data_IF_952022624789
#
_entry.id   IF_952022624789
#
_cell.length_a   1.000
_cell.length_b   1.000
_cell.length_c   1.000
_cell.angle_alpha   90.00
_cell.angle_beta   90.00
_cell.angle_gamma   90.00
#
_symmetry.space_group_name_H-M   'P 1'
#
loop_
_entity.id
_entity.type
_entity.pdbx_description
1 polymer ?
#
# COMPACT_ATOMS: atom_id res chain seq x y z
N UNK A 1 3.61 1.30 24.38
CA UNK A 1 4.12 2.06 25.22
C UNK A 1 4.21 1.92 26.28
N UNK A 2 4.79 2.15 27.42
CA UNK A 2 5.34 2.10 29.04
C UNK A 2 3.64 2.99 29.56
N UNK A 3 3.54 3.30 30.59
CA UNK A 3 2.66 4.08 30.88
C UNK A 3 3.04 5.25 31.25
N UNK A 4 2.60 6.58 31.00
CA UNK A 4 3.27 7.80 31.18
C UNK A 4 3.60 8.17 32.32
N UNK A 5 4.25 8.83 32.36
CA UNK A 5 4.57 9.78 33.72
C UNK A 5 3.65 10.55 34.40
N UNK A 6 2.66 10.29 35.44
CA UNK A 6 1.84 11.49 35.74
C UNK A 6 0.44 10.64 35.63
N UNK A 7 0.19 9.62 34.75
CA UNK A 7 -1.36 8.67 34.34
C UNK A 7 -1.81 8.32 35.23
N UNK A 8 -1.23 7.74 36.52
CA UNK A 8 -2.20 8.48 37.57
C UNK A 8 -3.31 9.33 38.72
N UNK A 9 -2.76 10.51 38.06
CA UNK A 9 -3.41 11.51 38.57
C UNK A 9 -4.33 11.82 37.36
N UNK A 10 -4.69 11.25 36.58
CA UNK A 10 -5.50 11.38 35.72
C UNK A 10 -6.87 10.22 34.97
N UNK A 11 -5.84 9.26 35.08
CA UNK A 11 -6.60 7.88 35.21
C UNK A 11 -8.25 7.78 36.15
N UNK A 12 -8.58 8.44 36.90
CA UNK A 12 -9.69 8.71 37.91
C UNK A 12 -10.90 9.67 37.07
N UNK A 13 -10.69 10.39 36.16
CA UNK A 13 -11.35 11.84 35.33
C UNK A 13 -11.44 10.99 34.19
N UNK A 14 -10.39 10.18 33.69
CA UNK A 14 -11.21 9.39 32.18
C UNK A 14 -11.89 8.38 32.30
N UNK A 15 -12.25 8.01 33.15
CA UNK A 15 -13.40 6.93 33.26
C UNK A 15 -13.49 5.74 31.94
N UNK A 16 -12.15 5.98 31.86
CA UNK A 16 -12.04 4.56 30.94
C UNK A 16 -10.66 3.73 31.32
N UNK A 17 -10.90 2.53 31.20
CA UNK A 17 -9.84 1.60 31.39
C UNK A 17 -8.88 1.55 30.03
N UNK A 18 -7.56 1.68 30.89
CA UNK A 18 -6.13 2.10 29.47
C UNK A 18 -5.69 0.76 29.81
N UNK A 19 -4.80 0.10 28.90
CA UNK A 19 -3.96 -1.11 28.87
C UNK A 19 -2.73 -0.20 27.84
N UNK A 20 -1.48 -0.47 28.63
CA UNK A 20 -0.53 -0.06 28.35
C UNK A 20 0.75 -1.71 28.05
N UNK A 21 1.52 -0.75 26.99
CA UNK A 21 2.37 -2.23 26.54
C UNK A 21 2.09 -3.03 25.13
N UNK A 22 0.63 -2.09 24.92
CA UNK A 22 0.19 -3.39 23.81
C UNK A 22 0.72 -3.28 22.66
N UNK A 23 0.74 -4.62 21.95
CA UNK A 23 1.49 -4.77 20.35
C UNK A 23 0.84 -3.25 19.48
N UNK A 24 -0.90 -2.90 19.86
CA UNK A 24 -1.32 -1.86 18.72
C UNK A 24 -2.16 -0.82 19.79
N UNK A 25 -1.59 0.36 19.66
CA UNK A 25 -2.92 1.11 19.92
C UNK A 25 -4.40 0.98 19.63
N UNK A 26 -5.46 0.66 19.91
CA UNK A 26 -6.41 0.36 20.11
C UNK A 26 -7.58 0.97 21.02
N UNK A 27 -8.66 1.66 20.15
CA UNK A 27 -9.64 2.35 21.55
C UNK A 27 -11.15 1.34 21.09
N UNK A 28 -11.11 0.87 22.40
CA UNK A 28 -12.81 -0.11 22.15
C UNK A 28 -14.11 0.58 22.51
N UNK A 29 -14.77 1.02 21.84
CA UNK A 29 -15.98 1.67 22.11
C UNK A 29 -17.69 0.76 21.97
N UNK A 30 -18.18 0.74 23.44
CA UNK A 30 -19.15 0.43 22.98
C UNK A 30 -20.26 0.42 21.82
N UNK A 31 -20.79 0.09 21.07
CA UNK A 31 -21.61 -0.05 19.92
C UNK A 31 -22.36 0.97 19.86
N UNK A 32 -23.13 1.38 20.97
CA UNK A 32 -24.28 1.77 21.72
C UNK A 32 -23.67 3.41 21.45
N UNK A 33 -22.40 3.80 21.98
CA UNK A 33 -22.13 5.17 21.53
C UNK A 33 -21.86 5.70 20.21
N UNK A 34 -21.70 4.89 19.50
CA UNK A 34 -22.01 5.07 17.81
C UNK A 34 -23.15 5.68 17.72
N UNK A 35 -24.25 5.55 18.24
CA UNK A 35 -25.36 5.60 17.42
C UNK A 35 -25.60 7.44 18.85
N UNK A 36 -24.95 7.56 19.54
CA UNK A 36 -25.64 8.99 20.15
C UNK A 36 -24.99 10.16 19.53
N UNK A 37 -25.76 11.62 19.50
CA UNK A 37 -25.64 12.58 18.82
C UNK A 37 -24.57 13.19 19.56
N UNK A 38 -23.71 13.70 18.82
CA UNK A 38 -22.30 14.39 19.37
C UNK A 38 -22.65 15.60 19.99
N UNK A 39 -22.67 15.77 21.19
CA UNK A 39 -23.62 17.43 21.68
C UNK A 39 -22.48 18.33 21.38
N UNK A 40 -21.54 18.68 20.93
CA UNK A 40 -20.94 19.81 19.64
C UNK A 40 -21.06 19.17 18.41
N UNK A 41 -21.95 18.18 17.62
CA UNK A 41 -21.76 18.64 16.61
C UNK A 41 -22.34 19.70 15.70
N UNK A 42 -22.02 20.10 14.90
CA UNK A 42 -22.03 21.02 13.69
C UNK A 42 -22.41 20.64 12.68
N UNK A 43 -23.29 20.38 12.01
CA UNK A 43 -24.28 20.09 10.70
C UNK A 43 -23.37 21.15 9.83
N UNK A 44 -23.44 22.25 10.02
CA UNK A 44 -21.81 23.01 8.84
C UNK A 44 -20.92 23.45 8.60
N UNK A 45 -20.17 22.78 10.01
CA UNK A 45 -18.70 23.50 10.64
C UNK A 45 -17.92 21.54 9.80
N UNK A 46 -18.93 20.67 10.29
CA UNK A 46 -18.26 19.19 9.56
C UNK A 46 -18.48 18.85 8.49
N UNK A 47 -18.87 19.64 7.20
CA UNK A 47 -18.28 19.38 5.98
C UNK A 47 -17.16 20.15 5.82
N UNK A 48 -16.75 21.39 6.23
CA UNK A 48 -15.78 22.49 6.31
C UNK A 48 -14.40 21.60 6.74
N UNK A 49 -14.65 21.34 7.98
CA UNK A 49 -13.46 20.62 8.75
C UNK A 49 -13.25 19.13 7.78
N UNK A 50 -13.73 18.51 7.07
CA UNK A 50 -13.90 17.63 6.33
C UNK A 50 -12.75 18.11 5.40
N UNK A 51 -13.38 19.24 4.47
CA UNK A 51 -12.67 19.48 3.31
C UNK A 51 -10.95 19.94 3.57
N UNK A 52 -11.31 20.72 4.94
CA UNK A 52 -9.92 21.33 5.93
C UNK A 52 -8.75 20.11 5.68
N UNK A 53 -9.46 19.37 6.37
CA UNK A 53 -8.59 17.93 6.97
C UNK A 53 -8.56 17.06 5.61
N UNK A 54 -8.93 17.18 4.39
CA UNK A 54 -8.13 16.33 2.74
C UNK A 54 -7.44 17.16 2.33
N UNK A 55 -7.32 18.84 2.88
CA UNK A 55 -6.65 19.66 2.19
C UNK A 55 -5.29 19.09 2.98
N UNK A 56 -4.93 19.25 4.33
CA UNK A 56 -4.48 19.17 4.72
C UNK A 56 -3.34 18.02 4.72
N UNK A 57 -4.13 16.69 4.74
CA UNK A 57 -3.82 15.50 4.19
C UNK A 57 -3.31 15.29 2.67
N UNK A 58 -3.99 15.87 1.89
CA UNK A 58 -3.32 15.97 0.22
C UNK A 58 -1.65 16.70 0.52
N UNK A 59 -1.74 17.84 1.33
CA UNK A 59 -0.61 18.63 1.54
C UNK A 59 1.03 17.67 2.03
N UNK A 60 0.14 17.00 3.66
CA UNK A 60 1.21 15.78 3.99
C UNK A 60 1.58 14.77 3.08
N UNK A 61 0.49 14.26 2.03
CA UNK A 61 1.42 13.09 1.05
C UNK A 61 1.88 13.69 -0.06
N UNK A 62 1.82 14.57 -0.03
CA UNK A 62 2.72 15.26 -1.12
C UNK A 62 4.29 15.60 -0.72
N UNK A 63 4.08 15.31 0.65
CA UNK A 63 5.66 15.93 1.30
C UNK A 63 6.12 14.00 1.53
N UNK A 64 5.44 12.96 1.89
CA UNK A 64 5.47 11.63 2.15
C UNK A 64 5.40 11.10 1.05
N UNK A 65 5.14 11.60 -0.23
CA UNK A 65 5.14 10.81 -1.80
C UNK A 65 3.86 10.10 -2.15
N UNK A 66 3.16 10.38 -3.19
CA UNK A 66 1.80 9.30 -3.62
C UNK A 66 2.40 7.85 -4.37
N UNK A 67 3.71 8.10 -4.28
CA UNK A 67 4.67 6.87 -5.00
C UNK A 67 4.09 5.76 -4.52
N UNK A 68 4.27 5.32 -3.07
CA UNK A 68 4.08 4.47 -2.01
C UNK A 68 3.05 3.70 -2.24
N UNK A 69 1.88 4.58 -1.87
CA UNK A 69 0.53 4.80 -2.28
C UNK A 69 0.11 4.59 -2.98
N UNK A 70 0.13 4.75 -4.09
CA UNK A 70 -0.12 4.14 -5.51
C UNK A 70 0.41 2.92 -6.08
N UNK A 71 2.04 2.86 -5.31
CA UNK A 71 2.61 1.24 -6.13
C UNK A 71 1.70 -0.37 -4.59
N UNK A 72 1.16 0.68 -3.55
CA UNK A 72 0.31 -0.44 -3.10
C UNK A 72 -1.15 -1.06 -3.28
N UNK A 73 -1.46 0.30 -4.32
CA UNK A 73 -2.86 -0.09 -4.74
C UNK A 73 -2.37 -0.55 -6.15
N UNK A 74 -1.37 -0.67 -7.03
CA UNK A 74 -1.34 -1.15 -7.55
C UNK A 74 -0.92 -2.51 -7.26
N UNK A 75 -0.06 -2.84 -6.72
CA UNK A 75 0.45 -4.43 -5.85
C UNK A 75 -0.44 -5.01 -5.88
N UNK A 76 -1.91 -4.64 -5.17
CA UNK A 76 -3.15 -5.26 -4.82
C UNK A 76 -4.26 -5.67 -6.02
N UNK A 77 -3.75 -4.84 -7.06
CA UNK A 77 -4.57 -5.13 -8.42
C UNK A 77 -3.68 -6.04 -8.90
N UNK A 78 -2.46 -5.63 -9.12
CA UNK A 78 -1.90 -7.33 -10.05
C UNK A 78 -2.10 -8.53 -9.39
N UNK A 79 -2.03 -8.81 -8.02
CA UNK A 79 -2.80 -9.50 -7.14
C UNK A 79 -4.02 -10.47 -7.71
N UNK A 80 -5.09 -9.56 -8.27
CA UNK A 80 -6.80 -10.17 -8.05
C UNK A 80 -6.55 -9.78 -9.51
N UNK A 81 -5.88 -9.58 -10.74
CA UNK A 81 -6.19 -8.77 -12.18
C UNK A 81 -6.41 -10.02 -12.95
N UNK A 82 -5.77 -11.82 -12.39
CA UNK A 82 -5.66 -12.68 -12.53
C UNK A 82 -4.90 -12.60 -14.72
N UNK A 83 -4.43 -11.45 -14.24
CA UNK A 83 -3.70 -11.23 -15.75
C UNK A 83 -3.67 -10.28 -16.97
N UNK A 84 -5.43 -9.51 -16.48
CA UNK A 84 -5.58 -8.22 -16.75
C UNK A 84 -4.87 -7.36 -16.85
N UNK A 85 -4.76 -6.25 -18.03
CA UNK A 85 -3.99 -4.70 -18.57
C UNK A 85 -4.47 -3.76 -17.33
N UNK A 86 -3.55 -3.51 -16.38
CA UNK A 86 -3.80 -2.27 -14.89
C UNK A 86 -4.38 -1.39 -15.97
N UNK A 87 -4.88 -0.71 -15.88
CA UNK A 87 -5.48 0.92 -16.42
C UNK A 87 -5.41 1.73 -14.86
N UNK A 88 -4.92 2.70 -15.59
CA UNK A 88 -4.93 4.05 -14.54
C UNK A 88 -6.49 4.55 -14.01
N UNK A 89 -7.52 4.26 -14.52
CA UNK A 89 -8.44 4.47 -14.37
C UNK A 89 -8.84 3.80 -12.90
N UNK A 90 -8.54 2.40 -13.09
CA UNK A 90 -8.61 1.69 -12.25
C UNK A 90 -7.83 2.09 -10.69
N UNK A 91 -6.76 2.66 -10.58
CA UNK A 91 -6.19 3.01 -9.64
C UNK A 91 -6.66 4.02 -9.10
N UNK A 92 -7.13 5.02 -9.90
CA UNK A 92 -7.32 6.14 -9.34
C UNK A 92 -8.83 6.05 -8.74
N UNK A 93 -10.00 5.66 -9.37
CA UNK A 93 -10.90 5.06 -8.47
C UNK A 93 -10.75 4.29 -7.17
N UNK A 94 -9.84 3.80 -7.28
CA UNK A 94 -9.66 3.12 -5.53
C UNK A 94 -8.61 4.09 -4.86
N UNK A 95 -8.02 4.78 -5.45
CA UNK A 95 -7.33 6.01 -4.32
C UNK A 95 -8.73 7.31 -4.30
N UNK A 96 -10.00 7.01 -4.88
CA UNK A 96 -11.03 8.20 -4.73
C UNK A 96 -10.61 9.55 -5.40
N UNK A 97 -9.34 9.23 -6.46
CA UNK A 97 -8.91 10.76 -7.73
C UNK A 97 -9.34 10.82 -8.64
N UNK A 98 -9.17 11.86 -9.46
CA UNK A 98 -8.76 11.86 -10.45
C UNK A 98 -8.10 10.95 -11.41
N UNK A 99 -8.23 10.57 -13.23
CA UNK A 99 -7.15 10.49 -13.47
C UNK A 99 -5.84 10.85 -13.98
N UNK A 100 -6.59 12.65 -14.10
CA UNK A 100 -5.40 13.87 -13.96
C UNK A 100 -5.05 14.53 -12.85
N UNK A 101 -5.47 13.79 -11.78
CA UNK A 101 -4.63 13.75 -10.27
C UNK A 101 -4.17 13.01 -10.26
N UNK A 102 -3.91 12.06 -10.13
CA UNK A 102 -2.89 11.31 -9.66
C UNK A 102 -1.74 10.93 -11.02
N UNK A 103 -1.59 11.25 -12.30
CA UNK A 103 -0.91 11.94 -12.90
C UNK A 103 0.02 12.54 -13.01
N UNK A 104 -0.79 13.89 -12.03
CA UNK A 104 0.00 14.88 -11.77
C UNK A 104 0.78 14.71 -10.51
N UNK A 105 0.20 13.99 -9.49
CA UNK A 105 0.92 13.79 -8.70
C UNK A 105 2.26 12.35 -8.74
N UNK A 106 1.88 11.89 -9.98
CA UNK A 106 3.46 11.32 -10.41
C UNK A 106 4.07 11.92 -10.64
N UNK A 107 3.40 13.04 -11.84
CA UNK A 107 4.92 14.03 -12.21
C UNK A 107 5.13 14.91 -11.26
N UNK A 108 5.01 15.55 -10.20
CA UNK A 108 5.51 15.61 -9.42
C UNK A 108 6.40 15.07 -8.61
N UNK A 109 6.70 13.75 -8.82
CA UNK A 109 7.65 12.82 -7.64
C UNK A 109 8.69 12.46 -9.33
N UNK A 110 8.51 13.10 -10.01
CA UNK A 110 9.37 12.81 -11.57
C UNK A 110 9.18 11.16 -11.71
N UNK A 111 8.34 10.90 -11.82
CA UNK A 111 7.73 9.47 -12.41
C UNK A 111 6.39 9.34 -13.88
N UNK A 112 5.94 8.02 -14.36
CA UNK A 112 4.77 8.54 -15.02
C UNK A 112 4.12 6.99 -13.79
N UNK A 113 2.95 6.59 -14.45
CA UNK A 113 2.17 5.63 -14.21
C UNK A 113 2.92 3.84 -14.95
N UNK A 114 2.88 4.59 -15.71
CA UNK A 114 3.47 3.20 -16.30
C UNK A 114 4.78 2.27 -16.22
N UNK A 115 5.77 4.21 -15.30
CA UNK A 115 7.41 3.53 -14.75
C UNK A 115 6.88 2.72 -13.60
N UNK A 116 5.74 2.89 -12.82
CA UNK A 116 5.23 3.27 -11.40
C UNK A 116 4.87 1.49 -10.98
N UNK A 117 4.53 1.03 -12.58
CA UNK A 117 3.27 -0.55 -13.34
C UNK A 117 4.57 -1.22 -12.91
N UNK A 118 6.03 -1.05 -13.84
CA UNK A 118 6.85 -1.77 -14.19
C UNK A 118 7.74 -2.20 -12.83
N UNK A 119 8.20 -0.72 -12.29
CA UNK A 119 8.58 -0.73 -10.82
C UNK A 119 7.68 -1.67 -9.96
N UNK A 120 6.45 -1.72 -9.56
CA UNK A 120 6.09 -2.52 -8.76
C UNK A 120 5.58 -4.21 -9.63
N UNK A 121 5.99 -3.96 -10.89
CA UNK A 121 5.83 -5.82 -11.20
C UNK A 121 7.06 -5.94 -11.03
N UNK A 122 8.18 -5.23 -10.86
CA UNK A 122 10.02 -6.31 -10.66
C UNK A 122 10.07 -6.03 -9.34
N UNK A 123 9.41 -5.58 -8.82
CA UNK A 123 9.33 -5.58 -6.98
C UNK A 123 8.66 -6.75 -6.86
N UNK A 124 7.65 -7.05 -7.38
CA UNK A 124 6.20 -8.06 -6.96
C UNK A 124 6.91 -9.26 -7.59
N UNK A 125 7.62 -9.61 -8.68
CA UNK A 125 8.19 -10.80 -9.63
C UNK A 125 9.69 -11.20 -8.19
N UNK A 126 10.19 -10.29 -7.87
CA UNK A 126 11.57 -10.42 -7.14
C UNK A 126 11.13 -11.21 -5.23
N UNK A 127 9.85 -10.59 -5.25
CA UNK A 127 9.23 -11.50 -4.27
C UNK A 127 8.62 -12.58 -4.29
N UNK A 128 8.17 -12.91 -5.23
CA UNK A 128 7.21 -14.06 -5.68
C UNK A 128 8.33 -15.23 -5.93
N UNK A 129 9.63 -15.15 -7.12
CA UNK A 129 10.29 -15.96 -7.26
C UNK A 129 11.37 -16.16 -5.90
N UNK A 130 11.39 -15.27 -4.88
CA UNK A 130 12.51 -15.21 -3.78
C UNK A 130 11.45 -16.30 -2.68
N UNK A 131 10.50 -16.45 -2.13
CA UNK A 131 9.15 -16.66 -1.42
C UNK A 131 8.38 -18.05 -1.81
N UNK A 132 8.49 -18.10 -3.26
CA UNK A 132 7.22 -19.67 -3.47
C UNK A 132 8.05 -19.98 -3.96
N UNK A 133 7.67 -21.27 -4.19
CA UNK A 133 8.03 -22.50 -5.04
C UNK A 133 7.32 -22.49 -6.82
N UNK A 134 6.92 -21.08 -6.69
CA UNK A 134 6.38 -20.88 -8.03
C UNK A 134 6.66 -21.55 -9.52
N UNK A 135 6.34 -22.21 -9.98
CA UNK A 135 6.71 -21.65 -11.85
C UNK A 135 7.12 -20.39 -12.35
N UNK A 136 7.89 -20.67 -13.20
CA UNK A 136 7.93 -18.88 -14.03
C UNK A 136 6.93 -18.49 -14.63
N UNK A 137 5.86 -19.69 -15.33
CA UNK A 137 4.74 -19.39 -16.03
C UNK A 137 3.87 -19.29 -14.56
N UNK A 138 3.35 -19.46 -13.81
CA UNK A 138 2.45 -19.21 -12.63
C UNK A 138 3.03 -17.34 -12.60
N UNK A 139 4.06 -17.37 -12.32
CA UNK A 139 4.76 -16.17 -11.80
C UNK A 139 4.49 -14.83 -13.05
N UNK A 140 4.61 -15.05 -13.93
CA UNK A 140 4.17 -14.82 -15.13
C UNK A 140 2.63 -13.96 -15.15
N UNK A 141 1.80 -15.15 -15.15
CA UNK A 141 0.62 -15.02 -14.91
C UNK A 141 0.15 -13.94 -13.42
N UNK A 142 0.38 -13.94 -12.95
CA UNK A 142 0.27 -13.48 -11.30
C UNK A 142 0.79 -11.83 -11.65
N UNK A 143 1.75 -12.00 -12.58
CA UNK A 143 2.27 -10.25 -12.95
C UNK A 143 1.59 -9.64 -13.93
N UNK A 144 0.11 -10.29 -14.93
CA UNK A 144 -0.15 -9.84 -15.24
C UNK A 144 0.25 -10.35 -17.26
N UNK A 145 0.83 -11.08 -17.12
CA UNK A 145 1.45 -11.19 -18.43
C UNK A 145 0.96 -12.49 -19.00
N UNK A 146 0.62 -12.15 -20.45
CA UNK A 146 -0.10 -13.46 -21.15
C UNK A 146 0.26 -13.93 -21.66
N UNK A 147 1.64 -14.18 -21.38
CA UNK A 147 2.75 -15.66 -21.36
C UNK A 147 4.23 -15.50 -20.99
N UNK A 148 4.69 -16.44 -21.03
CA UNK A 148 6.15 -16.85 -20.43
C UNK A 148 7.13 -15.91 -20.83
N UNK A 149 7.39 -15.85 -22.63
CA UNK A 149 8.53 -15.08 -23.22
C UNK A 149 8.13 -13.22 -22.67
N UNK A 150 6.80 -12.92 -22.88
CA UNK A 150 6.58 -11.52 -22.64
C UNK A 150 7.69 -11.14 -21.61
N UNK A 151 7.01 -12.18 -20.14
CA UNK A 151 7.70 -11.32 -18.83
C UNK A 151 9.29 -12.09 -18.98
N UNK A 152 9.44 -12.94 -19.31
CA UNK A 152 11.29 -13.27 -19.65
C UNK A 152 11.38 -12.16 -20.08
N UNK A 153 11.39 -11.46 -21.18
CA UNK A 153 12.10 -10.47 -21.76
C UNK A 153 11.59 -9.47 -20.75
N UNK A 154 10.91 -8.84 -20.31
CA UNK A 154 10.57 -7.80 -19.16
C UNK A 154 11.37 -7.79 -17.80
N UNK A 155 11.15 -8.88 -17.49
CA UNK A 155 12.57 -9.39 -16.45
C UNK A 155 13.67 -9.32 -16.35
N UNK A 156 14.55 -9.89 -17.90
CA UNK A 156 15.86 -9.15 -18.21
C UNK A 156 16.26 -8.27 -18.27
N UNK A 157 14.86 -7.26 -19.20
CA UNK A 157 15.48 -6.00 -19.12
C UNK A 157 15.15 -4.82 -17.51
N UNK A 158 14.47 -5.51 -16.70
CA UNK A 158 14.84 -5.19 -15.36
C UNK A 158 15.57 -5.40 -14.54
N UNK A 159 16.24 -6.34 -14.89
CA UNK A 159 17.37 -7.46 -13.67
C UNK A 159 18.72 -7.92 -14.43
N UNK A 160 18.59 -7.58 -15.61
CA UNK A 160 19.52 -8.20 -16.61
C UNK A 160 20.29 -9.72 -17.17
N UNK A 161 19.38 -10.31 -16.02
CA UNK A 161 19.43 -11.80 -16.34
C UNK A 161 18.01 -12.68 -16.30
N UNK A 162 17.67 -13.57 -16.62
CA UNK A 162 16.48 -14.28 -16.58
C UNK A 162 15.93 -14.41 -15.51
N UNK A 163 14.24 -14.94 -15.54
CA UNK A 163 13.32 -15.06 -14.17
C UNK A 163 14.40 -16.27 -13.72
N UNK A 164 14.66 -17.69 -14.95
CA UNK A 164 14.88 -18.99 -14.33
C UNK A 164 16.39 -18.55 -13.58
N UNK A 165 17.22 -17.95 -14.62
CA UNK A 165 18.83 -17.58 -13.70
C UNK A 165 18.60 -17.24 -12.42
N UNK A 166 17.93 -16.07 -12.22
CA UNK A 166 17.89 -15.45 -10.66
C UNK A 166 17.32 -16.66 -9.89
N UNK A 167 15.99 -17.50 -9.87
CA UNK A 167 15.47 -18.19 -9.18
C UNK A 167 16.51 -19.46 -8.72
N UNK A 168 17.54 -20.12 -9.82
CA UNK A 168 18.62 -20.68 -9.31
C UNK A 168 19.28 -20.10 -8.45
N UNK A 169 19.59 -19.00 -8.86
CA UNK A 169 21.27 -18.03 -7.77
C UNK A 169 20.46 -17.86 -6.41
N UNK A 170 19.12 -17.65 -6.20
CA UNK A 170 18.69 -17.73 -4.90
C UNK A 170 18.86 -19.09 -4.23
N UNK A 171 17.85 -19.88 -5.03
CA UNK A 171 18.27 -21.36 -4.40
C UNK A 171 19.66 -21.77 -3.84
N UNK A 172 20.76 -21.40 -4.76
CA UNK A 172 21.90 -21.55 -4.32
C UNK A 172 22.51 -20.99 -3.19
N UNK A 173 21.78 -19.87 -3.22
CA UNK A 173 22.19 -18.78 -1.95
C UNK A 173 21.88 -19.39 -0.69
N UNK A 174 20.29 -19.90 -0.58
CA UNK A 174 19.92 -20.13 0.58
C UNK A 174 20.58 -21.74 0.77
N UNK A 175 20.89 -22.47 -0.30
CA UNK A 175 21.73 -23.60 0.57
C UNK A 175 23.11 -23.29 1.10
N UNK A 176 23.79 -22.32 0.62
CA UNK A 176 25.28 -21.53 1.15
C UNK A 176 25.05 -21.09 2.90
N UNK A 177 23.46 -20.90 3.21
CA UNK A 177 23.84 -19.79 4.87
C UNK A 177 22.81 -20.98 5.57
N UNK A 178 22.71 -22.23 5.09
CA UNK A 178 22.04 -23.17 5.95
C UNK A 178 23.16 -24.18 6.37
#
# INVERSE_FOLDING_TARGET
MPEPLGFSKIKDKLGVSCLFEQKHNIWIIPKEYLMQPVLTADPMLAPLLKAQCKKDIDKLKLRSGWKAEISQVIKKLLINSQGEILKVKQVAQMMNMSERSLQRYLAIENTSFSALVDLTRKQYAQDLLQNSSMSIEAVALSLGYADTPHFTRAFKRWMGVTPKYYQTQLKLKKFRDT
#
